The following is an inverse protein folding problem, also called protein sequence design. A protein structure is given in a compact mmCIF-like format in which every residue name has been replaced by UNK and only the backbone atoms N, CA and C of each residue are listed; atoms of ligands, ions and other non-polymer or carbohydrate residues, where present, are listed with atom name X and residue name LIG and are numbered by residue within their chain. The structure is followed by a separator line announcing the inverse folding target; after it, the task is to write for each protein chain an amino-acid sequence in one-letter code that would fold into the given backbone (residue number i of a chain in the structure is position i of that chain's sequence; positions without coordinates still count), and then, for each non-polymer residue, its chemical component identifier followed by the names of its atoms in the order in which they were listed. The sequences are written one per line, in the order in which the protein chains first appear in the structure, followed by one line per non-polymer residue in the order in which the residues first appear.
data_IF_584003860273
#
_entry.id   IF_584003860273
#
_cell.length_a   1.000
_cell.length_b   1.000
_cell.length_c   1.000
_cell.angle_alpha   90.00
_cell.angle_beta   90.00
_cell.angle_gamma   90.00
#
_symmetry.space_group_name_H-M   'P 1'
#
loop_
_entity.id
_entity.type
_entity.pdbx_description
1 polymer ?
#
# COMPACT_ATOMS: atom_id res chain seq x y z
N UNK A 1 36.92 5.89 -10.93
CA UNK A 1 36.82 7.10 -10.46
C UNK A 1 34.50 6.72 -11.22
N UNK A 2 34.07 6.71 -9.89
CA UNK A 2 32.98 5.93 -9.61
C UNK A 2 32.52 5.98 -8.04
N UNK A 3 32.71 7.00 -7.25
CA UNK A 3 32.09 6.52 -6.06
C UNK A 3 30.52 6.12 -5.88
N UNK A 4 30.31 4.76 -5.68
CA UNK A 4 28.86 4.79 -5.75
C UNK A 4 28.79 5.08 -4.41
N UNK A 5 27.24 6.23 -4.36
CA UNK A 5 26.97 6.87 -2.83
C UNK A 5 26.68 6.22 -2.07
N UNK A 6 27.41 5.90 -1.08
CA UNK A 6 27.17 5.24 -0.02
C UNK A 6 25.63 5.50 1.10
N UNK A 7 25.09 6.78 0.24
CA UNK A 7 23.56 7.01 1.22
C UNK A 7 22.42 6.86 0.26
N UNK A 8 22.51 6.13 -0.55
CA UNK A 8 21.27 5.70 -1.15
C UNK A 8 20.87 4.35 -0.12
N UNK A 9 20.09 5.10 1.10
CA UNK A 9 19.51 3.97 2.08
C UNK A 9 18.11 3.58 0.76
N UNK A 10 18.32 3.34 0.07
CA UNK A 10 16.56 2.67 -0.88
C UNK A 10 15.56 2.15 0.42
N UNK A 11 14.85 2.95 0.82
CA UNK A 11 13.90 2.59 1.71
C UNK A 11 13.08 1.53 0.72
N UNK A 12 13.15 0.18 1.47
CA UNK A 12 12.25 -1.10 1.33
C UNK A 12 11.16 -0.33 0.65
N UNK A 13 10.06 -0.88 -0.19
CA UNK A 13 8.73 -0.44 0.01
C UNK A 13 7.86 -1.00 0.80
N UNK A 14 7.41 -0.36 1.47
CA UNK A 14 6.19 -1.12 2.54
C UNK A 14 5.59 -1.63 2.08
N UNK A 15 5.63 -3.13 2.69
CA UNK A 15 5.03 -4.58 2.24
C UNK A 15 3.29 -4.29 2.61
N UNK A 16 2.64 -4.63 1.86
CA UNK A 16 1.21 -4.46 1.99
C UNK A 16 0.30 -5.55 1.83
N UNK A 17 -0.74 -6.07 2.48
CA UNK A 17 -1.64 -6.84 2.07
C UNK A 17 -2.93 -6.65 1.57
N UNK A 18 -2.89 -5.53 0.58
CA UNK A 18 -3.87 -4.59 0.08
C UNK A 18 -4.70 -5.83 -0.99
N UNK A 19 -3.77 -5.93 -1.96
CA UNK A 19 -4.09 -6.86 -3.00
C UNK A 19 -4.72 -8.12 -2.78
N UNK A 20 -4.01 -8.95 -1.70
CA UNK A 20 -4.61 -10.08 -1.25
C UNK A 20 -6.11 -9.97 -0.09
N UNK A 21 -6.44 -8.85 0.31
CA UNK A 21 -7.87 -8.50 1.32
C UNK A 21 -8.98 -7.95 -0.04
N UNK A 22 -8.27 -7.39 -1.08
CA UNK A 22 -8.63 -7.28 -2.25
C UNK A 22 -9.67 -8.59 -2.99
N UNK A 23 -8.51 -9.08 -3.50
CA UNK A 23 -9.01 -10.51 -4.09
C UNK A 23 -9.68 -11.39 -3.16
N UNK A 24 -9.80 -11.70 -1.81
CA UNK A 24 -10.54 -11.98 -0.42
C UNK A 24 -12.16 -11.89 -1.02
N UNK A 25 -12.36 -10.27 -1.03
CA UNK A 25 -13.46 -9.54 -1.54
C UNK A 25 -14.39 -10.01 -2.11
N UNK A 26 -13.36 -10.26 -3.89
CA UNK A 26 -14.05 -10.44 -5.37
C UNK A 26 -13.86 -9.43 -5.56
N UNK A 27 -13.18 -8.29 -5.44
CA UNK A 27 -13.33 -7.16 -6.26
C UNK A 27 -12.10 -6.68 -6.89
N UNK A 28 -12.81 -6.07 -7.83
CA UNK A 28 -11.78 -5.38 -8.77
C UNK A 28 -10.72 -3.96 -8.54
N UNK A 29 -10.04 -3.65 -8.69
CA UNK A 29 -9.13 -2.92 -8.77
C UNK A 29 -9.99 -1.22 -8.47
N UNK A 30 -10.84 -1.23 -9.57
CA UNK A 30 -11.55 0.54 -9.82
C UNK A 30 -12.58 -0.07 -8.79
N UNK A 31 -13.42 -1.41 -8.23
CA UNK A 31 -14.13 -1.32 -7.20
C UNK A 31 -13.56 -1.18 -5.69
N UNK A 32 -12.39 -1.35 -5.24
CA UNK A 32 -11.59 -1.10 -4.48
C UNK A 32 -11.40 0.65 -4.38
N UNK A 33 -11.01 1.17 -5.40
CA UNK A 33 -11.04 2.61 -5.70
C UNK A 33 -12.09 3.27 -5.29
N UNK A 34 -13.26 2.86 -6.29
CA UNK A 34 -14.84 3.66 -5.78
C UNK A 34 -14.83 3.61 -4.33
N UNK A 35 -14.97 2.63 -3.50
CA UNK A 35 -15.02 2.38 -2.05
C UNK A 35 -14.15 3.12 -1.34
N UNK A 36 -12.98 3.32 -1.68
CA UNK A 36 -11.73 4.05 -1.08
C UNK A 36 -11.80 5.88 -1.23
N UNK A 37 -12.46 6.21 -2.31
CA UNK A 37 -12.88 7.42 -2.76
C UNK A 37 -11.58 7.70 -3.50
N UNK A 38 -10.68 6.79 -3.89
CA UNK A 38 -9.23 7.16 -5.14
C UNK A 38 -9.69 6.05 -6.09
N UNK A 39 -8.79 6.71 -7.53
CA UNK A 39 -8.74 6.20 -8.36
C UNK A 39 -7.58 4.72 -8.73
N UNK A 40 -8.14 3.93 -9.51
CA UNK A 40 -8.00 2.20 -9.73
C UNK A 40 -6.25 2.52 -9.75
N UNK A 41 -5.92 3.62 -10.74
CA UNK A 41 -4.32 3.71 -10.48
C UNK A 41 -3.77 3.95 -8.36
N UNK A 42 -4.64 4.71 -8.27
CA UNK A 42 -3.61 5.03 -6.34
C UNK A 42 -4.04 3.50 -6.05
N UNK A 43 -4.63 2.45 -6.41
CA UNK A 43 -4.99 1.20 -5.65
C UNK A 43 -3.86 0.10 -6.44
N UNK A 44 -3.93 0.41 -7.59
CA UNK A 44 -2.40 -0.08 -8.17
C UNK A 44 -1.01 0.21 -7.60
N UNK A 45 -1.01 1.39 -7.57
CA UNK A 45 0.15 2.03 -6.84
C UNK A 45 0.68 1.55 -5.18
N UNK A 46 -0.67 0.95 -5.13
CA UNK A 46 -0.80 0.53 -3.21
C UNK A 46 -0.38 -0.64 -3.32
N UNK A 47 -0.61 -1.17 -4.36
CA UNK A 47 -0.90 -2.96 -4.39
C UNK A 47 0.59 -3.40 -4.46
N UNK A 48 1.06 -2.45 -5.61
CA UNK A 48 2.75 -2.06 -6.34
C UNK A 48 3.85 -1.60 -5.02
N UNK A 49 3.88 -1.38 -4.04
CA UNK A 49 4.45 -0.72 -3.31
C UNK A 49 4.89 0.38 -3.61
N UNK A 50 4.80 1.31 -4.88
CA UNK A 50 5.06 2.86 -5.32
C UNK A 50 4.41 3.76 -4.93
N UNK A 51 3.11 3.27 -3.92
CA UNK A 51 2.80 4.82 -3.26
C UNK A 51 2.29 4.12 -1.84
N UNK A 52 3.04 4.85 -1.15
CA UNK A 52 2.95 4.81 0.44
C UNK A 52 1.54 5.37 0.58
N UNK A 53 0.53 4.84 0.82
CA UNK A 53 -0.75 5.83 1.30
C UNK A 53 -0.77 6.43 2.80
N UNK A 54 -1.18 7.54 2.33
CA UNK A 54 -1.26 8.94 3.85
C UNK A 54 -2.23 8.10 4.87
N UNK A 55 -1.75 8.21 6.42
CA UNK A 55 -2.34 7.86 7.44
C UNK A 55 -4.10 8.01 6.99
N UNK A 56 -4.77 8.71 6.60
CA UNK A 56 -5.85 8.96 6.61
C UNK A 56 -6.51 7.76 5.62
N UNK A 57 -5.60 7.17 4.70
CA UNK A 57 -5.91 6.77 3.60
C UNK A 57 -5.79 5.57 4.04
N UNK A 58 -4.60 5.10 4.80
CA UNK A 58 -4.24 4.16 5.68
C UNK A 58 -5.69 3.47 6.95
N UNK A 59 -6.39 4.67 7.09
CA UNK A 59 -7.24 4.28 8.40
C UNK A 59 -8.92 3.91 8.07
N UNK A 60 -8.74 4.31 6.70
CA UNK A 60 -9.90 4.28 5.61
C UNK A 60 -9.73 2.51 5.29
N UNK A 61 -8.63 2.04 4.40
CA UNK A 61 -8.43 0.75 4.29
C UNK A 61 -8.49 -0.05 5.03
N UNK A 62 -8.17 -0.09 6.51
CA UNK A 62 -8.49 -0.64 7.18
C UNK A 62 -9.68 -1.00 8.09
N UNK A 63 -10.16 -0.16 7.83
CA UNK A 63 -11.88 0.21 8.33
C UNK A 63 -12.43 -0.38 7.71
N UNK A 64 -12.59 -0.44 6.08
CA UNK A 64 -12.94 -1.08 4.87
C UNK A 64 -12.71 -2.59 4.98
N UNK A 65 -11.71 -3.29 5.33
CA UNK A 65 -10.87 -4.16 5.37
C UNK A 65 -11.44 -4.64 7.12
N UNK A 66 -11.75 -4.20 7.75
CA UNK A 66 -12.17 -4.40 9.24
C UNK A 66 -10.94 -5.67 9.85
N UNK A 67 -9.39 -4.50 9.56
CA UNK A 67 -8.23 -4.96 10.15
C UNK A 67 -7.48 -4.08 10.56
N UNK A 68 -6.76 -4.20 11.25
CA UNK A 68 -5.67 -3.27 12.46
C UNK A 68 -4.41 -2.78 11.01
N UNK A 69 -4.17 -1.55 11.39
CA UNK A 69 -3.41 -0.67 10.39
C UNK A 69 -2.15 -1.57 10.17
N UNK A 70 -0.99 -2.35 11.39
CA UNK A 70 -0.46 -2.87 11.17
C UNK A 70 -0.78 -4.44 11.04
N UNK A 71 -1.45 -5.05 10.30
CA UNK A 71 -1.99 -6.11 9.21
C UNK A 71 -1.78 -5.90 8.59
N UNK A 72 -2.09 -4.67 7.99
CA UNK A 72 -2.12 -4.57 6.33
C UNK A 72 -1.17 -4.01 6.06
N UNK A 73 -0.47 -3.29 6.42
CA UNK A 73 1.05 -2.58 6.22
C UNK A 73 2.15 -2.82 6.66
N UNK A 74 3.23 -3.11 6.59
CA UNK A 74 4.49 -3.39 7.61
C UNK A 74 5.64 -2.86 6.90
N UNK A 75 6.07 -1.96 7.98
CA UNK A 75 7.32 -0.89 7.61
C UNK A 75 8.65 -1.77 7.17
N UNK A 76 9.57 -1.69 6.17
CA UNK A 76 10.10 -2.18 5.78
C UNK A 76 11.61 -2.49 7.01
N UNK A 77 11.70 -3.68 7.12
CA UNK A 77 12.69 -3.30 8.11
C UNK A 77 13.68 -2.54 8.20
N UNK A 78 14.17 -1.83 9.51
CA UNK A 78 15.20 -1.11 9.63
C UNK A 78 16.75 -1.24 9.07
#
# INVERSE_FOLDING_TARGET
MGLRNLYQLETLPVINQVRELRNQQGWSQAELGERLGVSRQTVNAIETGRYDPSLPLAFKIARLFERPIETIFQAPDP
#
